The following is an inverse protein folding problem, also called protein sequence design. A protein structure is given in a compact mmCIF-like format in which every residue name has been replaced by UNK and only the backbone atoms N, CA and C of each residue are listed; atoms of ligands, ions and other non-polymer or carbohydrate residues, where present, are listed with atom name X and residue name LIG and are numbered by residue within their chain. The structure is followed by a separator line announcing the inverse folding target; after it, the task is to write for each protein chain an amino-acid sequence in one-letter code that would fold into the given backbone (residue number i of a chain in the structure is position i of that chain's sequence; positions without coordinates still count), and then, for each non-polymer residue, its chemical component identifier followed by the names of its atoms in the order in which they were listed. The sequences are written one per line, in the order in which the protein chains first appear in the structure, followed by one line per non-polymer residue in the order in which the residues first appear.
data_IF_720802258769
#
_entry.id   IF_720802258769
#
_cell.length_a   1.000
_cell.length_b   1.000
_cell.length_c   1.000
_cell.angle_alpha   90.00
_cell.angle_beta   90.00
_cell.angle_gamma   90.00
#
_symmetry.space_group_name_H-M   'P 1'
#
loop_
_entity.id
_entity.type
_entity.pdbx_description
1 polymer ?
#
# COMPACT_ATOMS: atom_id res chain seq x y z
N UNK A 1 5.23 -27.16 -43.63
CA UNK A 1 4.82 -26.43 -42.93
C UNK A 1 4.17 -26.90 -41.85
N UNK A 2 4.14 -27.30 -40.33
CA UNK A 2 3.68 -27.83 -39.28
C UNK A 2 2.32 -27.12 -39.39
N UNK A 3 1.10 -28.30 -39.19
CA UNK A 3 0.16 -27.94 -38.88
C UNK A 3 -0.46 -27.19 -37.98
N UNK A 4 0.69 -26.53 -36.69
CA UNK A 4 0.78 -25.92 -35.90
C UNK A 4 1.06 -24.14 -36.36
N UNK A 5 1.91 -24.33 -37.14
CA UNK A 5 2.41 -23.36 -37.84
C UNK A 5 1.61 -22.17 -39.08
N UNK A 6 0.66 -22.92 -39.95
CA UNK A 6 -0.43 -23.01 -40.67
C UNK A 6 -1.52 -22.13 -39.66
N UNK A 7 -1.89 -22.75 -38.28
CA UNK A 7 -2.96 -22.45 -37.40
C UNK A 7 -2.74 -21.34 -37.30
N UNK A 8 -1.34 -20.84 -36.48
CA UNK A 8 -1.00 -19.47 -36.15
C UNK A 8 -0.59 -17.94 -36.71
N UNK A 9 -0.88 -19.03 -38.38
CA UNK A 9 -0.48 -17.64 -39.50
C UNK A 9 -2.14 -17.03 -39.64
N UNK A 10 -2.93 -18.66 -39.82
CA UNK A 10 -4.39 -17.91 -40.18
C UNK A 10 -4.87 -17.26 -38.65
N UNK A 11 -4.20 -17.41 -37.54
CA UNK A 11 -4.99 -16.51 -36.24
C UNK A 11 -4.16 -14.95 -36.30
N UNK A 12 -2.92 -14.79 -36.97
CA UNK A 12 -2.67 -13.36 -37.61
C UNK A 12 -3.06 -12.87 -38.23
N UNK A 13 -3.47 -13.47 -39.47
CA UNK A 13 -4.54 -12.84 -40.32
C UNK A 13 -5.95 -12.20 -39.78
N UNK A 14 -6.51 -13.31 -39.14
CA UNK A 14 -7.68 -13.08 -38.64
C UNK A 14 -7.87 -11.48 -37.32
N UNK A 15 -6.79 -11.75 -36.57
CA UNK A 15 -6.49 -10.69 -35.78
C UNK A 15 -6.39 -9.73 -36.23
N UNK A 16 -5.70 -9.48 -37.35
CA UNK A 16 -5.17 -8.02 -38.42
C UNK A 16 -6.28 -7.78 -38.97
N UNK A 17 -7.52 -8.55 -39.47
CA UNK A 17 -8.73 -7.87 -40.03
C UNK A 17 -10.13 -8.07 -38.65
N UNK A 18 -9.68 -8.34 -37.60
CA UNK A 18 -10.44 -7.83 -36.35
C UNK A 18 -11.43 -8.85 -36.42
N UNK A 19 -11.15 -9.99 -37.03
CA UNK A 19 -12.36 -10.99 -37.33
C UNK A 19 -12.37 -12.26 -36.11
N UNK A 20 -11.78 -11.81 -34.85
CA UNK A 20 -11.90 -12.93 -33.10
C UNK A 20 -13.14 -12.91 -33.10
N UNK A 21 -13.68 -14.48 -32.82
CA UNK A 21 -15.05 -14.71 -32.37
C UNK A 21 -14.54 -15.19 -30.75
N UNK A 22 -14.82 -14.57 -29.64
CA UNK A 22 -14.41 -15.26 -28.64
C UNK A 22 -15.52 -16.32 -27.84
N UNK A 23 -15.31 -17.56 -28.21
CA UNK A 23 -16.51 -18.35 -27.38
C UNK A 23 -16.27 -17.85 -25.59
N UNK A 24 -17.77 -17.57 -25.24
CA UNK A 24 -17.68 -17.26 -23.71
C UNK A 24 -18.19 -18.41 -23.10
N UNK A 25 -18.36 -19.59 -23.81
CA UNK A 25 -19.22 -21.07 -23.23
C UNK A 25 -17.77 -22.01 -22.69
N UNK A 26 -16.59 -21.38 -22.51
CA UNK A 26 -14.90 -22.24 -22.35
C UNK A 26 -14.35 -21.90 -21.00
N UNK A 27 -14.67 -22.82 -20.38
CA UNK A 27 -14.36 -22.29 -18.38
C UNK A 27 -12.66 -22.60 -18.79
N UNK A 28 -12.11 -21.64 -18.88
CA UNK A 28 -10.49 -22.04 -18.75
C UNK A 28 -10.02 -22.45 -17.52
N UNK A 29 -8.91 -22.83 -17.41
CA UNK A 29 -8.71 -23.01 -15.52
C UNK A 29 -7.94 -22.44 -15.47
N UNK A 30 -8.43 -21.16 -14.69
CA UNK A 30 -7.25 -20.18 -14.33
C UNK A 30 -6.16 -20.34 -13.01
N UNK A 31 -4.76 -20.11 -12.94
CA UNK A 31 -4.63 -20.08 -12.56
C UNK A 31 -4.52 -19.61 -10.89
N UNK A 32 -4.70 -20.52 -9.42
CA UNK A 32 -5.27 -20.46 -8.29
C UNK A 32 -4.90 -18.86 -8.18
N UNK A 33 -5.88 -18.36 -7.25
CA UNK A 33 -5.72 -16.91 -6.71
C UNK A 33 -4.70 -16.83 -5.34
N UNK A 34 -3.61 -15.80 -5.63
CA UNK A 34 -3.20 -16.26 -4.53
C UNK A 34 -4.02 -15.22 -2.97
N UNK A 35 -3.83 -16.36 -2.20
CA UNK A 35 -4.77 -15.97 -0.72
C UNK A 35 -4.20 -14.94 0.01
N UNK A 36 -2.64 -14.53 -0.24
CA UNK A 36 -2.05 -13.63 -0.39
C UNK A 36 -0.80 -12.61 -0.74
N UNK A 37 -0.52 -11.53 -1.12
CA UNK A 37 0.60 -11.14 -1.41
C UNK A 37 1.69 -11.96 -1.05
N UNK A 38 2.51 -12.16 -2.42
CA UNK A 38 4.43 -12.79 -1.85
C UNK A 38 4.77 -11.93 -1.05
N UNK A 39 5.77 -12.76 0.05
CA UNK A 39 6.55 -12.63 1.28
C UNK A 39 8.36 -12.75 0.66
N UNK A 40 9.40 -11.80 0.15
CA UNK A 40 10.75 -12.09 0.52
C UNK A 40 11.32 -11.94 1.76
N UNK A 41 12.44 -12.74 2.64
CA UNK A 41 12.91 -13.27 3.60
C UNK A 41 14.21 -11.74 3.03
N UNK A 42 14.21 -11.09 3.91
CA UNK A 42 15.29 -9.81 4.32
C UNK A 42 16.24 -9.71 5.68
N UNK A 43 17.20 -9.44 5.38
CA UNK A 43 18.37 -9.62 6.42
C UNK A 43 18.34 -8.14 6.83
N UNK A 44 18.21 -7.79 7.76
CA UNK A 44 18.37 -6.42 8.37
C UNK A 44 19.74 -6.22 9.67
N UNK A 45 20.38 -5.76 9.91
CA UNK A 45 21.33 -5.24 10.46
C UNK A 45 20.81 -4.40 11.51
N UNK A 46 21.03 -4.77 12.80
CA UNK A 46 20.91 -3.53 13.96
C UNK A 46 21.77 -3.54 15.28
N UNK A 47 21.74 -2.54 15.53
CA UNK A 47 22.30 -2.65 17.03
C UNK A 47 22.04 -3.44 17.78
N UNK A 48 22.80 -4.20 18.98
CA UNK A 48 22.19 -5.36 19.81
C UNK A 48 20.75 -4.31 20.70
N UNK A 49 20.81 -3.13 20.93
CA UNK A 49 20.63 -2.11 22.19
C UNK A 49 19.16 -2.06 21.57
N UNK A 50 19.38 -2.08 20.10
CA UNK A 50 17.80 -1.34 19.39
C UNK A 50 17.11 -2.85 19.16
N UNK A 51 17.60 -3.81 18.91
CA UNK A 51 17.00 -5.34 18.73
C UNK A 51 16.40 -5.34 20.34
N UNK A 52 16.90 -5.80 20.77
CA UNK A 52 16.28 -6.14 22.62
C UNK A 52 15.46 -4.85 22.99
N UNK A 53 15.09 -3.44 22.31
CA UNK A 53 13.88 -2.39 22.82
C UNK A 53 13.16 -3.37 21.84
N UNK A 54 13.27 -3.47 20.71
CA UNK A 54 11.80 -4.05 19.70
C UNK A 54 11.30 -5.63 20.61
N UNK A 55 12.50 -6.20 21.30
CA UNK A 55 12.11 -7.25 21.48
C UNK A 55 11.32 -7.40 22.92
N UNK A 56 11.61 -6.07 23.88
CA UNK A 56 10.76 -5.98 24.98
C UNK A 56 9.37 -5.43 24.32
N UNK A 57 9.29 -4.39 23.67
CA UNK A 57 7.96 -3.80 23.08
C UNK A 57 7.27 -4.92 22.24
N UNK A 58 7.88 -5.96 21.58
CA UNK A 58 6.96 -6.79 21.01
C UNK A 58 6.47 -7.85 21.82
N UNK A 59 7.02 -8.29 23.10
CA UNK A 59 6.47 -9.07 24.22
C UNK A 59 5.73 -8.50 25.11
N UNK A 60 5.51 -7.40 25.56
CA UNK A 60 4.41 -6.51 26.13
C UNK A 60 3.55 -6.16 25.26
N UNK A 61 3.36 -6.39 23.92
CA UNK A 61 2.33 -6.53 23.20
C UNK A 61 2.13 -7.84 22.33
N UNK A 62 2.55 -9.13 23.27
CA UNK A 62 2.27 -10.25 22.92
C UNK A 62 2.11 -10.89 21.48
N UNK A 63 3.04 -10.20 20.39
CA UNK A 63 3.40 -10.47 19.78
C UNK A 63 5.02 -10.87 18.96
N UNK A 64 5.09 -11.11 17.47
CA UNK A 64 6.84 -11.67 16.81
C UNK A 64 6.96 -10.12 16.98
N UNK A 65 8.49 -10.27 17.16
CA UNK A 65 9.22 -8.99 16.69
C UNK A 65 9.64 -8.70 15.63
N UNK A 66 8.91 -9.89 14.78
CA UNK A 66 9.53 -9.68 12.94
C UNK A 66 7.75 -8.89 12.80
N UNK A 67 6.83 -9.50 13.31
CA UNK A 67 5.83 -9.01 12.95
C UNK A 67 5.17 -7.28 13.56
N UNK A 68 5.87 -6.93 14.36
CA UNK A 68 6.30 -5.49 15.00
C UNK A 68 7.02 -4.84 14.17
N UNK A 69 8.32 -5.49 14.12
CA UNK A 69 9.06 -4.37 12.66
C UNK A 69 8.99 -4.67 11.34
N UNK A 70 7.46 -5.56 11.06
CA UNK A 70 7.33 -4.92 9.61
C UNK A 70 5.97 -4.16 9.68
N UNK A 71 5.02 -4.14 10.85
CA UNK A 71 4.11 -3.24 11.16
C UNK A 71 4.60 -2.05 11.01
N UNK A 72 5.59 -1.50 11.76
CA UNK A 72 6.92 -0.54 12.21
C UNK A 72 7.00 0.37 10.35
N UNK A 73 7.90 -1.11 9.70
CA UNK A 73 8.45 -0.66 8.65
C UNK A 73 6.76 0.15 7.56
N UNK A 74 6.26 -0.48 7.26
CA UNK A 74 4.91 -0.32 6.78
C UNK A 74 3.97 1.04 7.51
N UNK A 75 3.99 1.54 8.72
CA UNK A 75 3.90 1.91 8.98
C UNK A 75 4.56 3.78 8.61
N UNK A 76 6.03 3.77 8.73
CA UNK A 76 6.88 4.32 8.18
C UNK A 76 6.68 4.77 6.98
N UNK A 77 6.39 3.95 5.95
CA UNK A 77 6.93 3.90 4.60
C UNK A 77 5.00 4.44 3.89
N UNK A 78 3.92 4.39 4.67
CA UNK A 78 2.29 4.66 4.98
C UNK A 78 3.03 6.88 5.22
N UNK A 79 4.41 6.98 6.45
CA UNK A 79 4.23 8.41 6.55
C UNK A 79 4.99 8.80 5.78
N UNK A 80 5.64 8.09 4.50
CA UNK A 80 6.29 8.83 3.91
C UNK A 80 6.27 9.02 2.18
N UNK A 81 5.23 8.46 1.69
CA UNK A 81 4.29 8.67 0.86
C UNK A 81 2.93 9.72 0.73
N UNK A 82 3.64 10.69 0.19
CA UNK A 82 3.35 12.22 0.36
C UNK A 82 1.67 12.59 0.01
N UNK A 83 1.08 11.66 -0.49
CA UNK A 83 -0.24 11.69 -0.80
C UNK A 83 -1.35 11.34 0.22
N UNK A 84 -1.18 12.20 1.14
CA UNK A 84 -2.56 11.98 1.57
C UNK A 84 -3.60 13.17 1.52
N UNK A 85 -4.46 12.17 0.65
CA UNK A 85 -5.62 12.62 0.34
C UNK A 85 -6.44 12.52 2.13
N UNK A 86 -6.93 13.82 2.14
CA UNK A 86 -8.04 14.05 3.27
C UNK A 86 -9.18 14.89 2.67
N UNK A 87 -10.62 14.45 2.60
CA UNK A 87 -11.19 15.19 2.41
C UNK A 87 -11.04 16.76 2.80
N UNK A 88 -12.17 17.33 1.72
CA UNK A 88 -12.21 18.78 1.77
C UNK A 88 -12.93 19.14 3.08
N UNK A 89 -13.90 18.38 3.47
CA UNK A 89 -14.76 18.82 4.96
C UNK A 89 -14.23 18.41 6.07
N UNK A 90 -12.96 17.76 5.96
CA UNK A 90 -12.41 17.20 7.27
C UNK A 90 -11.52 18.49 7.78
N UNK A 91 -10.75 18.61 6.05
CA UNK A 91 -9.98 20.15 6.33
C UNK A 91 -10.59 21.29 6.36
N UNK A 92 -11.84 21.48 6.31
CA UNK A 92 -12.13 22.60 6.34
C UNK A 92 -12.65 22.68 7.91
N UNK A 93 -13.28 21.60 8.23
CA UNK A 93 -13.34 21.00 10.43
C UNK A 93 -12.38 20.93 11.31
N UNK A 94 -11.11 20.70 10.32
CA UNK A 94 -9.64 20.96 11.11
C UNK A 94 -9.50 22.73 11.38
N UNK A 95 -9.63 23.30 10.31
CA UNK A 95 -9.12 24.84 9.93
C UNK A 95 -10.17 25.72 10.89
N UNK A 96 -11.30 25.80 10.63
CA UNK A 96 -12.41 25.95 11.70
C UNK A 96 -12.33 25.92 13.18
N UNK A 97 -12.09 24.42 13.73
CA UNK A 97 -11.54 24.35 14.96
C UNK A 97 -9.98 24.61 15.65
N UNK A 98 -9.10 25.46 14.61
CA UNK A 98 -8.33 26.09 14.83
C UNK A 98 -8.80 28.05 15.09
N UNK A 99 -8.95 27.84 14.22
CA UNK A 99 -9.65 29.59 13.88
C UNK A 99 -9.45 30.05 15.54
N UNK A 100 -10.38 29.36 16.74
CA UNK A 100 -10.80 29.79 18.15
C UNK A 100 -9.37 30.22 18.55
N UNK A 101 -8.66 29.62 18.59
CA UNK A 101 -7.41 29.46 19.57
C UNK A 101 -6.07 30.76 18.87
N UNK A 102 -6.78 31.38 17.52
CA UNK A 102 -5.60 32.46 17.25
C UNK A 102 -6.24 34.03 17.68
N UNK A 103 -7.94 33.57 17.94
CA UNK A 103 -8.73 35.52 18.24
C UNK A 103 -8.49 35.32 19.51
N UNK A 104 -8.07 34.51 20.42
CA UNK A 104 -7.88 34.57 22.07
C UNK A 104 -6.42 34.88 22.36
N UNK A 105 -5.66 35.22 21.05
CA UNK A 105 -4.03 36.02 21.52
C UNK A 105 -4.20 37.34 21.70
N UNK A 106 -4.82 38.26 22.34
CA UNK A 106 -5.06 39.43 21.74
C UNK A 106 -3.90 40.41 22.50
N UNK A 107 -2.90 41.06 22.43
CA UNK A 107 -1.73 41.66 23.09
C UNK A 107 -2.25 42.06 24.54
N UNK A 108 -1.55 41.38 24.97
CA UNK A 108 -1.17 41.84 26.70
C UNK A 108 -0.42 43.19 26.50
N UNK A 109 -1.27 44.02 26.90
CA UNK A 109 -1.18 45.45 27.21
C UNK A 109 0.14 45.47 28.30
N UNK A 110 1.40 45.57 28.01
CA UNK A 110 2.34 45.87 28.91
C UNK A 110 2.21 46.98 30.57
N UNK A 111 1.59 46.71 31.45
CA UNK A 111 1.27 47.69 32.53
C UNK A 111 2.25 47.48 33.85
N UNK A 112 3.28 48.50 34.12
CA UNK A 112 3.64 48.61 35.62
C UNK A 112 4.94 47.47 35.51
#
# INVERSE_FOLDING_TARGET
MSSHEVRMAGLAEAVAENRLVFDHGVTAELPPVLESEPKVTVSLRLDVADYERVRAVARAAGIKPTRLMRDWILAGLAGADDEKTISVADLLRAVAAIAPAVAAGGPTRNAA
#
